data_IF_069388807543
#
_entry.id   IF_069388807543
#
_cell.length_a   1.000
_cell.length_b   1.000
_cell.length_c   1.000
_cell.angle_alpha   90.00
_cell.angle_beta   90.00
_cell.angle_gamma   90.00
#
_symmetry.space_group_name_H-M   'P 1'
#
loop_
_entity.id
_entity.type
_entity.pdbx_description
1 polymer ?
#
# COMPACT_ATOMS: atom_id res chain seq x y z
N UNK A 1 -0.39 -8.83 14.90
CA UNK A 1 -1.72 -8.49 14.90
C UNK A 1 -2.54 -7.93 14.19
N UNK A 2 -2.13 -6.61 13.47
CA UNK A 2 -2.32 -6.10 12.58
C UNK A 2 -1.80 -7.34 11.12
N UNK A 3 -1.22 -8.04 10.45
CA UNK A 3 -1.47 -9.20 9.36
C UNK A 3 -2.58 -10.16 9.78
N UNK A 4 -2.99 -10.43 10.91
CA UNK A 4 -4.02 -11.20 11.41
C UNK A 4 -5.60 -10.76 11.12
N UNK A 5 -5.33 -9.06 11.81
CA UNK A 5 -6.75 -8.33 11.42
C UNK A 5 -7.29 -8.22 9.94
N UNK A 6 -6.20 -7.80 9.48
CA UNK A 6 -6.40 -8.03 7.78
C UNK A 6 -6.76 -8.98 7.01
N UNK A 7 -5.91 -10.17 7.14
CA UNK A 7 -6.65 -11.53 6.82
C UNK A 7 -7.95 -11.84 7.00
N UNK A 8 -8.68 -11.37 8.33
CA UNK A 8 -9.76 -11.23 8.48
C UNK A 8 -10.45 -10.55 7.77
N UNK A 9 -10.07 -9.32 7.73
CA UNK A 9 -10.62 -8.23 6.87
C UNK A 9 -10.78 -8.81 5.22
N UNK A 10 -9.98 -9.31 4.80
CA UNK A 10 -10.08 -10.23 3.69
C UNK A 10 -11.02 -11.35 3.13
N UNK A 11 -10.89 -12.06 4.20
CA UNK A 11 -11.51 -13.82 4.26
C UNK A 11 -12.88 -13.86 4.96
N UNK A 12 -13.65 -12.72 6.33
CA UNK A 12 -14.27 -12.76 7.04
C UNK A 12 -15.33 -11.54 6.30
N UNK A 13 -14.91 -10.90 5.36
CA UNK A 13 -15.98 -9.63 4.91
C UNK A 13 -16.73 -9.97 3.65
N UNK A 14 -18.25 -10.07 3.52
CA UNK A 14 -18.70 -10.14 2.29
C UNK A 14 -18.70 -9.02 1.45
N UNK A 15 -17.79 -8.92 0.36
CA UNK A 15 -17.21 -7.73 -0.29
C UNK A 15 -18.76 -7.62 -1.48
N UNK A 16 -19.30 -8.91 -1.84
CA UNK A 16 -20.26 -8.50 -3.11
C UNK A 16 -19.17 -8.44 -4.22
N UNK A 17 -19.99 -8.17 -5.60
CA UNK A 17 -19.31 -7.30 -7.19
C UNK A 17 -18.78 -6.38 -6.75
N UNK A 18 -17.60 -5.72 -6.88
CA UNK A 18 -16.45 -5.21 -6.65
C UNK A 18 -15.88 -4.41 -8.08
N UNK A 19 -15.40 -3.29 -8.45
CA UNK A 19 -15.12 -2.76 -9.62
C UNK A 19 -13.64 -2.56 -9.18
N UNK A 20 -13.70 -2.03 -7.92
CA UNK A 20 -12.29 -2.10 -6.95
C UNK A 20 -12.36 -1.68 -5.14
N UNK A 21 -11.40 -1.88 -5.07
CA UNK A 21 -10.82 -2.24 -3.78
C UNK A 21 -10.02 -1.43 -2.99
N UNK A 22 -10.25 -0.87 -2.39
CA UNK A 22 -8.79 0.53 -2.13
C UNK A 22 -8.32 -0.01 -0.88
N UNK A 23 -7.21 0.20 0.06
CA UNK A 23 -6.60 -0.31 0.47
C UNK A 23 -5.82 1.18 1.38
N UNK A 24 -6.04 1.61 2.89
CA UNK A 24 -5.45 2.43 3.42
C UNK A 24 -4.16 1.96 4.02
N UNK A 25 -2.93 1.95 3.38
CA UNK A 25 -2.10 1.27 3.99
C UNK A 25 -1.37 2.08 5.48
N UNK A 26 -0.85 1.47 6.76
CA UNK A 26 -0.38 2.36 6.97
C UNK A 26 1.02 3.01 6.88
N UNK A 27 1.55 3.96 7.29
CA UNK A 27 2.27 4.24 6.61
C UNK A 27 3.70 4.44 7.16
N UNK A 28 4.73 4.92 6.26
CA UNK A 28 6.09 4.53 6.38
C UNK A 28 6.57 3.27 5.35
N UNK A 29 7.71 3.19 5.92
CA UNK A 29 8.61 1.45 4.54
C UNK A 29 8.28 0.38 5.40
N UNK A 30 7.94 0.81 6.40
CA UNK A 30 7.79 -0.84 8.27
C UNK A 30 7.54 -2.12 7.39
N UNK A 31 7.80 -3.76 7.71
CA UNK A 31 8.20 -4.97 7.66
C UNK A 31 6.39 -4.67 7.40
N UNK A 32 5.63 -4.25 8.44
CA UNK A 32 4.25 -4.25 8.28
C UNK A 32 3.37 -3.87 6.91
N UNK A 33 3.83 -2.77 6.40
CA UNK A 33 3.43 -2.65 5.60
C UNK A 33 3.69 -3.74 3.73
N UNK A 34 4.81 -4.13 4.40
CA UNK A 34 5.71 -4.59 2.92
C UNK A 34 4.89 -6.68 3.08
N UNK A 35 4.87 -6.61 4.74
CA UNK A 35 4.00 -7.80 4.80
C UNK A 35 2.57 -7.99 4.12
N UNK A 36 1.92 -6.97 4.51
CA UNK A 36 0.36 -6.73 3.92
C UNK A 36 0.52 -6.92 2.17
N UNK A 37 1.77 -5.56 1.27
CA UNK A 37 1.96 -5.76 0.10
C UNK A 37 1.79 -7.21 -0.33
N UNK A 38 2.77 -8.26 0.62
CA UNK A 38 3.22 -9.44 0.02
C UNK A 38 2.22 -10.94 0.11
N UNK A 39 1.22 -10.16 1.17
CA UNK A 39 0.22 -11.32 1.21
C UNK A 39 -1.12 -11.46 0.76
N UNK A 40 -1.24 -10.09 -0.12
CA UNK A 40 -2.39 -9.39 -0.37
C UNK A 40 -1.64 -9.14 -2.03
N UNK A 41 -1.82 -10.31 -2.58
CA UNK A 41 -1.63 -10.18 -4.76
C UNK A 41 -2.40 -8.62 -5.14
N UNK A 42 -2.13 -7.54 -4.85
CA UNK A 42 -2.59 -6.06 -5.06
C UNK A 42 -1.88 -5.95 -6.65
N UNK A 43 -2.99 -4.92 -7.32
CA UNK A 43 -3.05 -5.26 -8.81
C UNK A 43 -2.02 -3.76 -8.93
N UNK A 44 -2.45 -3.12 -7.87
CA UNK A 44 -1.10 -1.62 -7.90
C UNK A 44 -1.93 -1.21 -6.75
N UNK A 45 -0.60 -0.05 -6.46
CA UNK A 45 -0.38 1.38 -5.45
C UNK A 45 -0.40 2.54 -5.94
N UNK A 46 -0.41 3.36 -5.55
CA UNK A 46 -0.30 5.03 -5.46
C UNK A 46 0.20 5.35 -4.37
N UNK A 47 1.18 6.37 -3.83
CA UNK A 47 1.65 6.65 -2.87
C UNK A 47 1.81 8.07 -2.54
N UNK A 48 0.86 8.60 -1.53
CA UNK A 48 0.87 10.13 -1.29
C UNK A 48 1.96 10.41 -0.30
N UNK A 49 2.01 11.94 -0.70
CA UNK A 49 3.45 12.65 -0.16
C UNK A 49 2.96 13.63 -0.32
N UNK A 50 3.70 14.18 1.03
CA UNK A 50 3.93 15.99 1.21
C UNK A 50 4.88 16.40 -0.19
N UNK A 51 5.03 17.78 -0.23
CA UNK A 51 6.29 18.51 -0.96
C UNK A 51 7.55 18.78 0.29
N UNK A 52 7.54 18.20 1.30
CA UNK A 52 9.12 18.03 1.90
C UNK A 52 9.80 17.46 2.04
N UNK A 53 11.01 17.64 2.00
CA UNK A 53 12.16 17.35 1.55
C UNK A 53 12.35 15.71 2.45
N UNK A 54 11.98 15.16 3.67
CA UNK A 54 11.77 14.42 4.16
C UNK A 54 10.77 13.04 3.45
N UNK A 55 9.27 13.80 3.06
CA UNK A 55 8.36 12.66 2.55
C UNK A 55 8.89 12.46 1.07
N UNK A 56 9.49 13.42 0.49
CA UNK A 56 10.34 12.51 -1.16
C UNK A 56 11.20 11.89 -1.06
N UNK A 57 11.97 11.75 0.10
CA UNK A 57 12.74 10.52 0.16
C UNK A 57 12.50 9.48 0.43
N UNK A 58 11.20 9.40 1.62
CA UNK A 58 10.76 8.22 2.10
C UNK A 58 9.85 7.40 0.40
N UNK A 59 9.03 8.81 0.20
CA UNK A 59 8.74 7.95 -1.35
C UNK A 59 9.92 7.37 -2.16
N UNK A 60 11.01 7.91 -2.75
CA UNK A 60 11.80 7.26 -3.76
C UNK A 60 11.90 5.67 -3.00
N UNK A 61 12.32 5.17 -1.61
CA UNK A 61 12.60 4.57 -0.90
C UNK A 61 11.40 3.50 -0.94
N UNK A 62 10.43 3.68 -1.22
CA UNK A 62 9.38 3.35 -0.39
C UNK A 62 8.51 2.33 -2.65
N UNK A 63 9.08 3.44 -3.22
CA UNK A 63 8.52 3.00 -4.59
C UNK A 63 9.50 2.32 -5.56
N UNK A 64 10.86 1.83 -4.84
CA UNK A 64 12.14 1.05 -5.18
C UNK A 64 11.38 -0.46 -4.75
N UNK A 65 11.18 -0.31 -3.68
CA UNK A 65 10.40 -1.86 -2.82
C UNK A 65 9.10 -2.07 -3.25
N UNK A 66 8.28 -1.38 -3.81
CA UNK A 66 7.16 -1.84 -3.97
C UNK A 66 7.21 -2.02 -5.54
N UNK A 67 8.23 -1.62 -6.59
CA UNK A 67 8.36 -2.28 -7.83
C UNK A 67 8.55 -3.42 -8.06
N UNK A 68 9.47 -3.96 -6.89
CA UNK A 68 9.31 -5.05 -7.10
C UNK A 68 8.37 -6.43 -6.69
N UNK A 69 7.64 -5.48 -6.13
CA UNK A 69 5.89 -6.74 -5.52
C UNK A 69 4.99 -6.79 -5.69
N UNK A 70 4.80 -5.23 -6.95
CA UNK A 70 3.53 -4.74 -7.29
C UNK A 70 3.34 -4.94 -8.60
N UNK A 71 2.18 -5.27 -9.30
CA UNK A 71 1.74 -5.40 -10.72
C UNK A 71 2.28 -4.06 -11.45
N UNK A 72 1.89 -2.97 -10.57
CA UNK A 72 2.38 -1.74 -11.73
C UNK A 72 1.85 -0.56 -10.15
N UNK A 73 2.89 0.53 -10.01
CA UNK A 73 3.29 1.21 -9.82
C UNK A 73 2.49 2.31 -10.23
N UNK A 74 1.08 3.35 -9.88
CA UNK A 74 0.64 3.80 -10.66
C UNK A 74 1.05 5.39 -10.45
N UNK A 75 1.41 5.97 -9.61
CA UNK A 75 2.35 7.02 -9.61
C UNK A 75 2.17 7.63 -7.80
N UNK A 76 2.48 9.03 -7.64
CA UNK A 76 2.50 9.87 -6.89
C UNK A 76 1.69 10.83 -6.58
N UNK A 77 1.00 10.89 -5.78
CA UNK A 77 0.02 12.21 -5.26
C UNK A 77 0.51 13.25 -4.50
N UNK A 78 0.92 14.26 -4.62
CA UNK A 78 1.52 15.17 -3.74
C UNK A 78 0.15 15.98 -2.54
N UNK A 79 -0.15 15.78 -1.38
CA UNK A 79 -0.55 16.07 -0.78
C UNK A 79 -0.31 17.49 0.27
N UNK A 80 -0.89 18.77 0.72
CA UNK A 80 -0.37 19.87 0.95
C UNK A 80 0.18 19.69 2.45
#
# INVERSE_FOLDING_TARGET
MVSRMTQQFFDDVVWGELDFLILDLPPGTGDIQLTLVQKLALTGAVIVTTPQKLALLDVNQGSEILAGKLSTLWGTIKNQ
#
